data_IF_595055937054
#
_entry.id   IF_595055937054
#
_cell.length_a   1.000
_cell.length_b   1.000
_cell.length_c   1.000
_cell.angle_alpha   90.00
_cell.angle_beta   90.00
_cell.angle_gamma   90.00
#
_symmetry.space_group_name_H-M   'P 1'
#
loop_
_entity.id
_entity.type
_entity.pdbx_description
1 polymer ?
#
# COMPACT_ATOMS: atom_id res chain seq x y z
N UNK A 1 1.85 -17.08 16.62
CA UNK A 1 2.08 -15.79 16.51
C UNK A 1 1.69 -16.07 14.70
N UNK A 2 0.43 -16.24 14.03
CA UNK A 2 0.18 -16.56 12.96
C UNK A 2 -0.21 -15.40 12.36
N UNK A 3 1.08 -15.22 11.07
CA UNK A 3 0.59 -13.94 10.38
C UNK A 3 -0.61 -14.21 9.48
N UNK A 4 -0.78 -12.95 9.53
CA UNK A 4 -1.63 -12.70 7.78
C UNK A 4 -0.90 -12.98 6.78
N UNK A 5 -1.62 -13.88 5.95
CA UNK A 5 -0.62 -13.81 4.80
C UNK A 5 -1.88 -14.16 3.71
N UNK A 6 -1.55 -13.21 2.66
CA UNK A 6 -2.54 -12.32 1.38
C UNK A 6 -1.84 -13.35 0.07
N UNK A 7 -3.10 -13.62 -0.64
CA UNK A 7 -2.79 -14.48 -2.01
C UNK A 7 -1.53 -14.06 -2.75
N UNK A 8 -0.65 -14.78 -3.51
CA UNK A 8 0.16 -14.60 -4.27
C UNK A 8 -0.52 -13.34 -5.42
N UNK A 9 -1.70 -13.74 -5.57
CA UNK A 9 -2.01 -12.87 -6.71
C UNK A 9 -2.00 -11.38 -6.38
N UNK A 10 -2.76 -10.87 -5.13
CA UNK A 10 -2.67 -9.95 -4.44
C UNK A 10 -1.69 -9.56 -4.24
N UNK A 11 -0.16 -9.92 -3.79
CA UNK A 11 1.21 -9.85 -3.85
C UNK A 11 1.30 -9.37 -4.88
N UNK A 12 1.12 -9.94 -5.76
CA UNK A 12 1.75 -9.57 -7.40
C UNK A 12 1.25 -8.47 -7.96
N UNK A 13 0.27 -8.38 -7.25
CA UNK A 13 -0.40 -6.86 -7.86
C UNK A 13 -0.46 -6.07 -6.71
N UNK A 14 0.20 -5.75 -5.41
CA UNK A 14 0.61 -4.70 -5.17
C UNK A 14 2.38 -4.52 -5.40
N UNK A 15 2.65 -5.52 -5.77
CA UNK A 15 4.12 -5.07 -6.24
C UNK A 15 4.41 -4.56 -7.55
N UNK A 16 3.21 -4.88 -8.14
CA UNK A 16 3.13 -4.19 -9.76
C UNK A 16 3.27 -2.30 -9.45
N UNK A 17 2.64 -2.16 -8.64
CA UNK A 17 1.91 -1.03 -8.29
C UNK A 17 2.76 -0.07 -7.28
N UNK A 18 3.74 -0.74 -6.50
CA UNK A 18 4.92 0.06 -5.70
C UNK A 18 6.00 -0.15 -7.01
N UNK A 19 6.20 -1.01 -8.17
CA UNK A 19 7.41 -1.29 -9.16
C UNK A 19 6.88 0.22 -9.90
N UNK A 20 5.61 0.70 -10.00
CA UNK A 20 5.24 2.03 -10.90
C UNK A 20 5.91 2.86 -10.38
N UNK A 21 5.38 2.82 -8.67
CA UNK A 21 5.54 4.34 -7.61
C UNK A 21 7.05 4.43 -7.27
N UNK A 22 8.22 3.40 -7.59
CA UNK A 22 9.90 3.10 -7.33
C UNK A 22 9.79 3.94 -8.82
N UNK A 23 9.44 4.01 -10.15
CA UNK A 23 9.62 4.71 -10.94
C UNK A 23 9.47 6.29 -11.10
N UNK A 24 8.35 6.30 -10.82
CA UNK A 24 8.09 7.63 -9.92
C UNK A 24 8.86 8.28 -9.13
N UNK A 25 9.74 7.80 -8.13
CA UNK A 25 10.46 8.52 -7.25
C UNK A 25 11.54 8.48 -7.54
N UNK A 26 12.03 7.41 -8.76
CA UNK A 26 13.71 7.87 -8.98
C UNK A 26 13.75 8.74 -10.05
N UNK A 27 12.64 9.15 -10.67
CA UNK A 27 12.39 10.33 -11.79
C UNK A 27 12.53 11.40 -10.88
N UNK A 28 11.87 11.56 -9.54
CA UNK A 28 11.34 12.60 -8.95
C UNK A 28 12.95 13.40 -8.52
N UNK A 29 13.80 12.43 -7.83
CA UNK A 29 15.13 12.59 -7.43
C UNK A 29 16.16 12.81 -8.48
N UNK A 30 16.25 12.14 -9.94
CA UNK A 30 16.42 12.96 -11.10
C UNK A 30 16.34 14.26 -11.13
N UNK A 31 15.02 14.89 -11.09
CA UNK A 31 14.56 15.73 -11.55
C UNK A 31 15.52 16.81 -10.17
N UNK A 32 15.34 16.36 -8.67
CA UNK A 32 16.17 16.86 -8.22
C UNK A 32 17.58 17.12 -8.16
N UNK A 33 17.89 16.31 -8.43
CA UNK A 33 19.44 16.27 -9.19
C UNK A 33 19.83 17.18 -10.15
N UNK A 34 18.83 17.40 -11.40
CA UNK A 34 18.93 18.25 -12.57
C UNK A 34 18.83 20.11 -11.97
N UNK A 35 18.40 19.82 -10.70
CA UNK A 35 17.84 21.37 -10.12
C UNK A 35 16.76 21.80 -10.60
N UNK A 36 15.62 20.85 -11.35
CA UNK A 36 14.37 21.19 -11.74
C UNK A 36 13.16 22.31 -11.04
N UNK A 37 12.87 23.35 -11.46
CA UNK A 37 11.62 23.73 -10.55
C UNK A 37 10.54 22.95 -9.63
N UNK A 38 11.07 23.65 -8.64
CA UNK A 38 9.88 22.72 -7.65
C UNK A 38 8.93 22.69 -7.76
N UNK A 39 8.19 23.75 -8.26
CA UNK A 39 6.91 23.46 -9.03
C UNK A 39 6.34 22.52 -10.31
N UNK A 40 7.32 22.18 -10.79
CA UNK A 40 7.32 20.94 -11.47
C UNK A 40 7.22 19.84 -11.28
N UNK A 41 7.54 19.82 -9.68
CA UNK A 41 8.21 18.46 -8.74
C UNK A 41 7.18 17.89 -8.19
N UNK A 42 6.86 18.81 -7.51
CA UNK A 42 5.65 19.16 -6.29
C UNK A 42 4.47 18.04 -6.87
N UNK A 43 3.93 17.87 -7.77
CA UNK A 43 2.91 17.33 -8.47
C UNK A 43 3.18 15.75 -8.47
N UNK A 44 4.44 15.49 -8.84
CA UNK A 44 4.60 14.57 -8.99
C UNK A 44 5.07 13.37 -8.11
N UNK A 45 5.85 14.29 -6.71
CA UNK A 45 5.57 13.78 -5.30
C UNK A 45 4.27 13.86 -4.90
N UNK A 46 2.68 14.32 -5.21
CA UNK A 46 1.70 14.06 -4.56
C UNK A 46 1.23 12.58 -5.14
N UNK A 47 1.82 12.78 -6.57
CA UNK A 47 0.85 11.36 -7.59
C UNK A 47 1.86 9.85 -6.52
N UNK A 48 3.28 10.47 -6.61
CA UNK A 48 4.17 8.84 -6.21
C UNK A 48 3.15 8.76 -4.55
N UNK A 49 3.10 9.31 -3.69
CA UNK A 49 2.49 9.39 -2.60
C UNK A 49 1.09 8.58 -2.75
N UNK A 50 0.23 9.19 -3.57
CA UNK A 50 -1.27 8.29 -4.24
C UNK A 50 -0.94 6.87 -4.26
N UNK A 51 -0.18 6.95 -5.14
CA UNK A 51 0.20 5.72 -5.74
C UNK A 51 0.83 4.76 -4.54
N UNK A 52 1.64 5.11 -3.75
CA UNK A 52 1.90 4.09 -2.88
C UNK A 52 0.63 3.98 -1.46
N UNK A 53 0.07 4.94 -1.10
CA UNK A 53 -1.46 4.77 -0.57
C UNK A 53 -1.93 3.62 -0.96
N UNK A 54 -2.66 3.90 -2.67
CA UNK A 54 -3.68 3.17 -2.96
C UNK A 54 -3.23 1.40 -3.39
N UNK A 55 -1.59 1.29 -3.02
CA UNK A 55 -0.90 -0.35 -2.54
C UNK A 55 -0.85 -0.54 -1.78
N UNK A 56 -1.05 0.53 -0.34
CA UNK A 56 -1.26 0.07 1.02
C UNK A 56 -2.66 -0.66 1.02
N UNK A 57 -3.49 0.46 0.26
CA UNK A 57 -5.03 -0.13 0.31
C UNK A 57 -5.46 -1.18 0.03
N UNK A 58 -5.14 -1.74 -1.20
CA UNK A 58 -5.27 -2.61 -1.69
C UNK A 58 -4.68 -3.66 -0.73
N UNK A 59 -2.98 -3.84 0.15
CA UNK A 59 -2.61 -4.65 0.45
C UNK A 59 -3.70 -5.37 1.98
N UNK A 60 -3.80 -4.01 2.81
CA UNK A 60 -4.85 -3.76 3.50
C UNK A 60 -6.11 -4.78 3.45
N UNK A 61 -6.88 -4.34 2.57
CA UNK A 61 -8.18 -4.89 1.92
C UNK A 61 -8.03 -6.21 2.18
N UNK A 62 -7.40 -6.74 1.06
CA UNK A 62 -6.74 -8.06 1.00
C UNK A 62 -6.44 -9.21 2.37
N UNK A 63 -5.64 -8.50 3.06
CA UNK A 63 -5.56 -8.86 4.32
C UNK A 63 -6.48 -9.40 5.30
N UNK A 64 -7.44 -7.92 5.38
CA UNK A 64 -9.12 -8.32 5.72
C UNK A 64 -10.00 -9.15 5.44
N UNK A 65 -9.91 -9.08 4.00
CA UNK A 65 -10.59 -10.19 3.14
C UNK A 65 -9.66 -11.88 3.81
N UNK A 66 -8.86 -12.01 4.21
CA UNK A 66 -8.40 -12.90 3.96
C UNK A 66 -8.69 -13.62 5.71
N UNK A 67 -8.62 -12.89 6.91
CA UNK A 67 -9.16 -13.05 7.92
C UNK A 67 -10.58 -13.46 7.74
N UNK A 68 -11.68 -12.99 6.91
CA UNK A 68 -12.70 -13.51 7.13
C UNK A 68 -12.84 -14.87 6.68
N UNK A 69 -11.90 -15.35 5.60
CA UNK A 69 -11.91 -16.59 4.84
C UNK A 69 -11.18 -17.37 5.57
N UNK A 70 -10.39 -17.42 6.84
CA UNK A 70 -9.63 -18.60 7.17
C UNK A 70 -9.73 -19.36 8.51
N UNK A 71 -11.60 -18.86 9.03
CA UNK A 71 -11.73 -19.28 10.25
C UNK A 71 -12.57 -19.41 10.62
N UNK A 72 -13.58 -19.48 9.84
CA UNK A 72 -15.23 -19.23 9.61
C UNK A 72 -15.93 -18.54 10.85
N UNK A 73 -15.06 -17.67 11.78
CA UNK A 73 -14.93 -16.95 12.44
C UNK A 73 -15.44 -15.85 11.78
N UNK A 74 -16.07 -14.52 12.18
CA UNK A 74 -16.18 -13.73 11.75
C UNK A 74 -14.50 -12.84 11.49
N UNK A 75 -14.20 -11.52 11.15
CA UNK A 75 -13.23 -10.68 11.14
C UNK A 75 -12.67 -10.22 12.09
N UNK A 76 -13.76 -9.89 13.14
CA UNK A 76 -13.40 -9.58 14.54
C UNK A 76 -12.95 -10.58 15.46
N UNK A 77 -12.99 -11.85 15.11
CA UNK A 77 -12.48 -12.80 16.15
C UNK A 77 -11.16 -13.09 15.76
N UNK A 78 -10.33 -12.17 14.71
CA UNK A 78 -8.99 -12.94 14.05
C UNK A 78 -7.84 -12.05 14.82
N UNK A 79 -6.72 -12.50 15.70
CA UNK A 79 -5.87 -11.81 16.10
C UNK A 79 -5.13 -10.75 15.43
N UNK A 80 -5.27 -10.66 14.48
CA UNK A 80 -4.69 -9.78 13.87
C UNK A 80 -5.33 -8.26 13.36
N UNK A 81 -6.65 -8.85 13.65
CA UNK A 81 -8.06 -7.64 12.79
C UNK A 81 -7.73 -6.29 13.34
N UNK A 82 -7.70 -5.83 14.68
CA UNK A 82 -7.64 -5.07 15.34
C UNK A 82 -6.44 -4.07 14.92
N UNK A 83 -5.23 -4.62 14.51
CA UNK A 83 -4.17 -4.23 13.77
C UNK A 83 -4.67 -3.67 12.60
N UNK A 84 -5.03 -4.26 11.92
CA UNK A 84 -5.64 -4.17 9.93
C UNK A 84 -6.19 -2.88 10.31
N UNK A 85 -7.43 -2.97 11.16
CA UNK A 85 -8.09 -1.65 11.32
C UNK A 85 -7.80 -0.39 11.78
N UNK A 86 -6.49 -0.60 12.48
CA UNK A 86 -5.77 0.69 13.10
C UNK A 86 -5.25 1.25 11.94
N UNK A 87 -4.14 0.42 11.27
CA UNK A 87 -3.97 1.04 9.74
C UNK A 87 -4.71 1.37 8.90
N UNK A 88 -5.64 0.43 8.65
CA UNK A 88 -6.68 1.25 7.72
C UNK A 88 -7.02 2.40 8.01
N UNK A 89 -7.71 2.50 9.10
CA UNK A 89 -7.87 4.17 9.75
C UNK A 89 -6.33 5.30 9.83
N UNK A 90 -5.40 4.76 9.76
CA UNK A 90 -4.49 5.65 9.49
C UNK A 90 -3.88 6.23 8.17
N UNK A 91 -4.60 5.27 7.26
CA UNK A 91 -4.61 6.04 5.76
C UNK A 91 -5.76 7.08 5.16
N UNK A 92 -6.82 7.29 6.02
CA UNK A 92 -8.13 7.95 6.33
C UNK A 92 -7.86 10.03 6.31
#
# INVERSE_FOLDING_TARGET
MTSVQVSEEDRRAVRNRLSRARGQIEAIIRQLEEDKPCLEILPQMIAASKAVDRATYAMVLAAIQSCAASDGSGVEDHPDAEELRKIFLSLA
#
